data_IF_379438077424
#
_entry.id   IF_379438077424
#
_cell.length_a   1.000
_cell.length_b   1.000
_cell.length_c   1.000
_cell.angle_alpha   90.00
_cell.angle_beta   90.00
_cell.angle_gamma   90.00
#
_symmetry.space_group_name_H-M   'P 1'
#
loop_
_entity.id
_entity.type
_entity.pdbx_description
1 polymer ?
#
# COMPACT_ATOMS: atom_id res chain seq x y z
N UNK A 1 44.21 -77.58 8.55
CA UNK A 1 42.70 -77.84 8.61
C UNK A 1 41.98 -76.20 8.26
N UNK A 2 41.09 -76.33 7.13
CA UNK A 2 40.64 -75.61 6.49
C UNK A 2 39.61 -74.52 6.84
N UNK A 3 39.44 -73.01 7.13
CA UNK A 3 38.04 -72.64 6.78
C UNK A 3 38.12 -71.83 6.15
N UNK A 4 36.95 -72.16 5.16
CA UNK A 4 36.47 -70.79 4.04
C UNK A 4 36.04 -70.06 4.50
N UNK A 5 36.13 -68.67 4.00
CA UNK A 5 35.11 -67.88 4.22
C UNK A 5 34.16 -67.09 2.78
N UNK A 6 33.48 -67.33 2.77
CA UNK A 6 32.41 -66.82 1.89
C UNK A 6 32.12 -65.17 2.10
N UNK A 7 32.83 -65.04 0.93
CA UNK A 7 32.14 -63.14 0.88
C UNK A 7 30.71 -63.20 -0.14
N UNK A 8 29.75 -62.62 0.59
CA UNK A 8 28.90 -62.40 -0.01
C UNK A 8 28.81 -60.74 -0.38
N UNK A 9 28.70 -60.83 -1.76
CA UNK A 9 28.38 -59.15 -2.62
C UNK A 9 27.23 -59.01 -2.33
N UNK A 10 27.12 -57.71 -1.65
CA UNK A 10 25.21 -57.49 -1.90
C UNK A 10 25.40 -56.63 -3.14
N UNK A 11 25.09 -56.66 -4.16
CA UNK A 11 25.07 -55.75 -4.96
C UNK A 11 23.53 -54.65 -4.85
N UNK A 12 24.11 -53.49 -4.78
CA UNK A 12 22.63 -52.52 -4.59
C UNK A 12 22.24 -52.13 -5.47
N UNK A 13 21.45 -52.29 -6.24
CA UNK A 13 20.50 -51.84 -7.15
C UNK A 13 19.75 -50.94 -6.95
N UNK A 14 20.57 -50.16 -7.83
CA UNK A 14 19.75 -48.30 -7.42
C UNK A 14 18.77 -48.00 -8.67
N UNK A 15 17.63 -48.65 -8.23
CA UNK A 15 15.92 -48.13 -8.94
C UNK A 15 16.26 -46.52 -8.84
N UNK A 16 16.31 -45.77 -10.17
CA UNK A 16 16.00 -44.71 -10.11
C UNK A 16 14.47 -44.22 -10.85
N UNK A 17 13.53 -43.84 -10.18
CA UNK A 17 12.55 -43.92 -10.20
C UNK A 17 12.15 -42.64 -10.84
N UNK A 18 12.26 -42.80 -12.17
CA UNK A 18 11.78 -41.48 -13.29
C UNK A 18 10.62 -40.90 -12.59
N UNK A 19 10.58 -39.83 -12.04
CA UNK A 19 9.07 -39.52 -11.87
C UNK A 19 8.69 -38.56 -13.68
N UNK A 20 7.89 -39.39 -14.48
CA UNK A 20 7.17 -38.64 -15.38
C UNK A 20 6.61 -37.38 -14.58
N UNK A 21 6.72 -36.40 -14.82
CA UNK A 21 6.21 -35.26 -14.70
C UNK A 21 5.07 -35.42 -16.04
N UNK A 22 3.69 -35.65 -15.31
CA UNK A 22 2.47 -35.50 -16.61
C UNK A 22 2.46 -34.55 -16.91
N UNK A 23 2.43 -34.10 -17.85
CA UNK A 23 2.49 -32.84 -18.75
C UNK A 23 1.01 -32.59 -18.63
N UNK A 24 1.03 -31.94 -18.04
CA UNK A 24 -0.86 -31.29 -18.14
C UNK A 24 -1.13 -30.75 -19.23
N UNK A 25 -2.46 -31.74 -19.79
CA UNK A 25 -3.28 -31.62 -20.99
C UNK A 25 -4.01 -30.59 -20.97
N UNK A 26 -4.27 -30.18 -21.87
CA UNK A 26 -4.86 -28.86 -22.35
C UNK A 26 -6.40 -29.62 -21.93
N UNK A 27 -7.36 -28.77 -21.18
CA UNK A 27 -8.83 -28.82 -21.73
C UNK A 27 -9.21 -29.33 -23.30
N UNK A 28 -10.00 -30.28 -23.87
CA UNK A 28 -10.19 -30.41 -25.21
C UNK A 28 -11.06 -29.13 -25.63
N UNK A 29 -10.57 -28.82 -26.97
CA UNK A 29 -11.34 -27.65 -27.42
C UNK A 29 -10.53 -26.43 -27.44
N UNK A 30 -9.05 -26.13 -26.47
CA UNK A 30 -8.61 -25.36 -26.57
C UNK A 30 -7.43 -25.44 -27.06
N UNK A 31 -7.15 -26.29 -28.33
CA UNK A 31 -5.85 -26.70 -29.09
C UNK A 31 -5.46 -25.46 -29.47
N UNK A 32 -4.20 -25.04 -29.89
CA UNK A 32 -3.72 -23.58 -30.45
C UNK A 32 -4.28 -22.43 -29.59
N UNK A 33 -4.94 -22.24 -29.00
CA UNK A 33 -5.03 -21.11 -28.38
C UNK A 33 -4.44 -21.22 -27.03
N UNK A 34 -3.22 -20.03 -27.37
CA UNK A 34 -2.24 -20.01 -26.32
C UNK A 34 -1.24 -20.84 -26.62
N UNK A 35 -0.64 -20.93 -25.25
CA UNK A 35 0.96 -21.31 -24.76
C UNK A 35 1.00 -22.17 -23.31
N UNK A 36 1.69 -22.83 -23.12
CA UNK A 36 2.05 -23.22 -21.86
C UNK A 36 3.05 -21.79 -21.01
N UNK A 37 2.11 -21.40 -19.68
CA UNK A 37 3.40 -20.51 -19.46
C UNK A 37 5.09 -21.04 -18.50
N UNK A 38 5.88 -20.26 -19.02
CA UNK A 38 7.32 -20.97 -18.76
C UNK A 38 7.30 -20.80 -16.66
N UNK A 39 7.79 -21.29 -16.50
CA UNK A 39 8.27 -21.27 -14.39
C UNK A 39 8.62 -19.68 -14.25
N UNK A 40 9.57 -19.39 -15.46
CA UNK A 40 9.93 -17.94 -15.25
C UNK A 40 8.51 -16.96 -15.25
N UNK A 41 7.71 -17.11 -15.87
CA UNK A 41 6.50 -16.22 -16.29
C UNK A 41 5.32 -16.63 -14.84
N UNK A 42 5.35 -17.62 -14.58
CA UNK A 42 4.60 -18.24 -13.25
C UNK A 42 5.06 -17.40 -12.05
N UNK A 43 6.42 -18.10 -11.73
CA UNK A 43 7.01 -17.03 -10.94
C UNK A 43 7.17 -16.03 -10.85
N UNK A 44 6.87 -14.60 -11.78
CA UNK A 44 6.45 -13.59 -11.84
C UNK A 44 4.78 -13.36 -11.29
N UNK A 45 4.07 -13.91 -11.48
CA UNK A 45 2.86 -13.91 -11.24
C UNK A 45 2.65 -14.48 -10.26
N UNK A 46 2.85 -15.73 -9.46
CA UNK A 46 2.77 -15.95 -7.98
C UNK A 46 3.58 -15.46 -6.98
N UNK A 47 3.06 -14.40 -6.92
CA UNK A 47 3.82 -13.59 -5.83
C UNK A 47 2.60 -13.35 -4.31
N UNK A 48 1.44 -13.82 -4.36
CA UNK A 48 0.30 -13.71 -3.49
C UNK A 48 0.77 -14.42 -2.35
N UNK A 49 0.59 -14.05 -1.47
CA UNK A 49 0.29 -14.47 -0.19
C UNK A 49 -1.12 -15.39 0.71
N UNK A 50 -1.14 -16.89 0.79
CA UNK A 50 -1.98 -17.48 0.82
C UNK A 50 -2.79 -17.46 2.28
N UNK A 51 -3.88 -17.62 2.97
CA UNK A 51 -4.15 -18.05 4.33
C UNK A 51 -3.53 -18.76 4.89
N UNK A 52 -3.09 -19.82 4.82
CA UNK A 52 -2.31 -21.00 4.87
C UNK A 52 -0.68 -20.51 5.21
N UNK A 53 -0.53 -18.81 4.63
CA UNK A 53 0.90 -18.63 4.57
C UNK A 53 1.99 -18.94 3.63
N UNK A 54 1.02 -19.91 2.49
CA UNK A 54 2.02 -20.06 1.34
C UNK A 54 2.62 -19.21 0.06
N UNK A 55 4.07 -19.03 -0.11
CA UNK A 55 3.97 -17.91 -1.06
C UNK A 55 4.73 -16.83 -0.02
N UNK A 56 4.69 -16.72 1.52
CA UNK A 56 5.17 -15.66 2.15
C UNK A 56 6.84 -15.84 2.18
N UNK A 57 7.13 -14.43 1.97
CA UNK A 57 8.64 -14.53 2.05
C UNK A 57 9.29 -14.50 3.26
N UNK A 58 10.50 -15.02 3.10
CA UNK A 58 11.26 -14.84 4.73
C UNK A 58 11.80 -13.57 4.70
N UNK A 59 11.74 -13.28 6.10
CA UNK A 59 11.62 -12.08 6.26
C UNK A 59 11.53 -11.54 7.93
N UNK A 60 11.82 -10.24 8.49
CA UNK A 60 11.86 -9.91 9.85
C UNK A 60 11.55 -8.12 9.72
N UNK A 61 10.95 -7.66 10.82
CA UNK A 61 11.13 -6.17 11.13
C UNK A 61 10.30 -6.13 12.42
N UNK A 62 10.72 -4.41 13.34
CA UNK A 62 10.62 -4.57 14.43
C UNK A 62 9.27 -3.38 14.82
N UNK A 63 8.68 -3.37 15.40
CA UNK A 63 7.50 -2.33 15.40
C UNK A 63 8.22 -0.69 15.55
N UNK A 64 9.87 -0.68 16.07
CA UNK A 64 10.02 1.09 15.67
C UNK A 64 10.23 1.41 14.29
N UNK A 65 11.24 0.08 13.94
CA UNK A 65 11.34 0.02 12.18
C UNK A 65 10.12 0.53 11.31
N UNK A 66 8.79 -0.07 12.08
CA UNK A 66 7.80 0.01 11.13
C UNK A 66 7.40 1.36 11.29
N UNK A 67 7.30 2.19 12.46
CA UNK A 67 6.48 3.01 12.38
C UNK A 67 7.65 4.63 12.20
N UNK A 68 9.23 4.09 11.54
CA UNK A 68 9.77 5.22 11.15
C UNK A 68 9.09 4.83 9.50
N UNK A 69 9.27 3.65 8.86
CA UNK A 69 9.02 3.69 7.44
C UNK A 69 7.55 4.46 7.45
N UNK A 70 6.87 3.97 8.53
CA UNK A 70 5.23 4.60 8.13
C UNK A 70 4.99 5.89 8.17
N UNK A 71 5.54 6.47 9.48
CA UNK A 71 5.79 8.03 9.26
C UNK A 71 6.20 8.74 7.63
N UNK A 72 7.26 8.21 7.14
CA UNK A 72 7.75 8.51 6.05
C UNK A 72 7.17 8.03 4.57
N UNK A 73 6.05 7.08 4.93
CA UNK A 73 5.65 6.75 3.32
C UNK A 73 4.25 6.43 3.34
N UNK A 74 3.45 6.22 4.44
CA UNK A 74 2.07 6.04 5.00
C UNK A 74 0.79 7.06 5.78
N UNK A 75 1.54 7.79 6.98
CA UNK A 75 1.12 8.57 7.54
C UNK A 75 0.17 9.85 6.86
N UNK A 76 0.96 9.99 5.40
CA UNK A 76 0.39 11.19 4.71
C UNK A 76 -1.02 10.93 4.09
N UNK A 77 -1.50 9.76 4.11
CA UNK A 77 -2.66 9.33 3.49
C UNK A 77 -3.81 8.60 4.37
N UNK A 78 -2.87 8.03 5.77
CA UNK A 78 -3.38 6.80 6.83
C UNK A 78 -3.55 8.07 8.03
N UNK A 79 -2.58 8.92 8.20
CA UNK A 79 -2.45 9.77 9.92
C UNK A 79 -1.12 8.77 10.39
N UNK A 80 -0.64 9.60 11.72
CA UNK A 80 0.50 9.12 11.98
C UNK A 80 0.09 7.82 12.85
N UNK A 81 -1.03 7.83 13.07
CA UNK A 81 -1.93 6.46 14.30
C UNK A 81 -3.02 5.45 13.34
N UNK A 82 -2.71 5.58 12.09
CA UNK A 82 -3.68 5.07 10.97
C UNK A 82 -4.75 5.01 11.51
N UNK A 83 -5.55 7.03 11.87
CA UNK A 83 -6.50 7.20 12.42
C UNK A 83 -7.65 7.75 11.26
N UNK A 84 -6.52 8.02 9.68
CA UNK A 84 -7.02 9.30 9.18
C UNK A 84 -8.45 8.65 8.42
N UNK A 85 -9.16 9.59 7.90
CA UNK A 85 -10.62 9.10 7.67
C UNK A 85 -11.24 10.31 6.65
N UNK A 86 -10.03 10.89 5.97
CA UNK A 86 -10.16 11.91 5.24
C UNK A 86 -10.31 11.30 3.45
N UNK A 87 -9.20 10.37 3.24
CA UNK A 87 -8.81 9.79 2.49
C UNK A 87 -9.74 8.27 2.23
N UNK A 88 -9.00 7.80 3.01
CA UNK A 88 -9.48 5.96 3.40
C UNK A 88 -10.11 5.86 4.38
N UNK A 89 -11.01 4.77 4.95
CA UNK A 89 -11.24 4.35 6.04
C UNK A 89 -10.31 3.73 6.90
N UNK A 90 -10.54 4.36 8.47
CA UNK A 90 -9.39 4.08 9.05
C UNK A 90 -8.85 2.54 9.09
N UNK A 91 -7.54 2.78 9.27
CA UNK A 91 -7.31 1.16 10.07
C UNK A 91 -6.90 0.77 11.71
N UNK A 92 -6.98 1.38 11.88
CA UNK A 92 -6.61 1.66 13.69
C UNK A 92 -7.29 3.17 14.02
N UNK A 93 -8.43 2.35 15.52
CA UNK A 93 -8.73 3.36 16.47
C UNK A 93 -8.70 3.66 17.73
N UNK A 94 -8.25 2.35 17.96
CA UNK A 94 -8.11 1.83 19.39
C UNK A 94 -9.27 1.44 20.09
N UNK A 95 -10.38 0.97 19.08
CA UNK A 95 -11.35 0.47 19.75
C UNK A 95 -11.41 -1.32 19.71
N UNK A 96 -10.13 -2.13 19.43
CA UNK A 96 -10.07 -3.56 19.79
C UNK A 96 -10.11 -3.52 20.90
N UNK A 97 -10.64 -4.50 21.28
CA UNK A 97 -10.47 -5.44 23.05
C UNK A 97 -9.72 -6.25 23.24
N UNK A 98 -8.93 -6.85 24.14
CA UNK A 98 -8.50 -8.12 24.48
C UNK A 98 -9.29 -9.07 24.26
N UNK A 99 -10.66 -9.02 24.76
CA UNK A 99 -11.98 -9.97 24.46
C UNK A 99 -11.93 -10.54 22.99
N UNK A 100 -12.20 -9.04 22.65
CA UNK A 100 -12.04 -9.30 20.58
C UNK A 100 -10.98 -10.10 20.37
N UNK A 101 -9.88 -10.17 20.58
CA UNK A 101 -8.38 -10.78 20.25
C UNK A 101 -8.86 -12.53 20.96
N UNK A 102 -9.38 -12.21 22.13
CA UNK A 102 -9.24 -13.90 22.76
C UNK A 102 -10.42 -14.35 22.43
N UNK A 103 -11.26 -13.86 21.74
CA UNK A 103 -12.57 -15.26 21.04
C UNK A 103 -12.22 -14.89 19.35
N UNK A 104 -11.25 -14.12 19.10
CA UNK A 104 -11.18 -13.88 17.38
C UNK A 104 -12.55 -13.68 16.61
N UNK A 105 -13.18 -12.70 17.55
CA UNK A 105 -14.29 -11.94 16.84
C UNK A 105 -14.44 -10.78 17.46
N UNK A 106 -14.73 -9.45 16.53
CA UNK A 106 -14.71 -8.26 17.15
C UNK A 106 -16.25 -7.55 17.47
N UNK A 107 -16.93 -7.93 18.36
CA UNK A 107 -18.00 -7.98 18.67
C UNK A 107 -18.86 -5.94 18.17
N UNK A 108 -18.07 -5.12 18.41
CA UNK A 108 -17.84 -3.38 17.83
C UNK A 108 -18.62 -3.98 16.23
N UNK A 109 -17.94 -4.43 15.57
CA UNK A 109 -18.80 -4.97 14.05
C UNK A 109 -19.74 -4.71 13.96
N UNK A 110 -20.91 -5.31 14.72
CA UNK A 110 -22.12 -5.75 14.76
C UNK A 110 -23.67 -4.03 14.94
N UNK A 111 -22.23 -3.06 15.55
CA UNK A 111 -22.95 -1.76 16.41
C UNK A 111 -23.03 -0.87 14.58
N UNK A 112 -23.82 -0.41 13.82
CA UNK A 112 -23.71 0.55 12.71
C UNK A 112 -23.41 1.79 12.94
N UNK A 113 -23.39 2.16 14.35
CA UNK A 113 -22.98 3.96 14.61
C UNK A 113 -21.60 3.61 15.02
N UNK A 114 -20.64 2.59 14.72
CA UNK A 114 -19.00 2.64 15.08
C UNK A 114 -18.32 2.91 13.66
N UNK A 115 -17.38 3.56 13.87
CA UNK A 115 -16.45 3.70 12.48
C UNK A 115 -15.61 2.24 12.62
N UNK A 116 -15.65 1.83 11.30
CA UNK A 116 -15.49 0.24 11.35
C UNK A 116 -13.56 0.32 10.62
N UNK A 117 -12.94 0.09 11.78
CA UNK A 117 -11.70 -0.03 10.95
C UNK A 117 -10.99 -1.11 10.70
N UNK A 118 -10.09 -0.86 9.14
CA UNK A 118 -9.43 -2.36 8.85
C UNK A 118 -9.01 -2.80 9.51
N UNK A 119 -8.57 -2.83 10.96
CA UNK A 119 -7.78 -4.26 11.61
C UNK A 119 -9.36 -4.65 12.14
N UNK A 120 -10.05 -4.10 12.72
CA UNK A 120 -11.35 -4.98 13.21
C UNK A 120 -11.74 -5.84 11.83
N UNK A 121 -12.11 -5.50 11.03
CA UNK A 121 -12.13 -6.34 9.75
C UNK A 121 -11.84 -7.45 9.15
N UNK A 122 -10.59 -7.57 9.00
CA UNK A 122 -9.48 -8.33 7.94
C UNK A 122 -9.13 -9.61 8.85
N UNK A 123 -9.41 -10.88 8.65
CA UNK A 123 -9.84 -11.71 9.06
C UNK A 123 -7.74 -12.46 9.52
N UNK A 124 -7.14 -12.56 8.47
CA UNK A 124 -5.99 -12.89 8.27
C UNK A 124 -4.97 -11.82 7.51
N UNK A 125 -4.04 -12.18 8.73
CA UNK A 125 -2.15 -11.82 8.50
C UNK A 125 -2.04 -11.22 7.04
N UNK A 126 -2.42 -12.78 6.49
CA UNK A 126 -1.00 -12.43 5.22
C UNK A 126 -2.14 -12.06 4.05
N UNK A 127 -3.14 -11.58 4.42
CA UNK A 127 -4.19 -10.61 3.08
C UNK A 127 -3.63 -9.25 3.52
N UNK A 128 -3.21 -8.50 4.77
CA UNK A 128 -2.71 -7.50 5.23
C UNK A 128 -1.31 -7.24 4.58
N UNK A 129 -0.47 -8.35 4.94
CA UNK A 129 1.02 -8.70 4.63
C UNK A 129 0.88 -8.55 3.02
N UNK A 130 -0.09 -9.53 2.23
CA UNK A 130 0.22 -9.69 0.95
C UNK A 130 -0.02 -7.68 0.02
N UNK A 131 -1.18 -7.57 0.73
CA UNK A 131 -1.84 -6.09 -0.24
C UNK A 131 -0.77 -4.75 0.36
N UNK A 132 0.10 -5.16 1.68
CA UNK A 132 0.76 -3.94 1.57
C UNK A 132 2.24 -4.33 0.52
N UNK A 133 2.78 -5.57 0.59
CA UNK A 133 3.54 -6.19 -0.32
C UNK A 133 3.37 -5.46 -1.72
N UNK A 134 2.06 -5.88 -2.30
CA UNK A 134 1.81 -5.73 -3.80
C UNK A 134 1.18 -4.57 -4.39
N UNK A 135 0.95 -3.65 -3.08
CA UNK A 135 0.03 -2.64 -3.79
C UNK A 135 0.44 -0.70 -2.83
N UNK A 136 0.97 -1.37 -1.59
CA UNK A 136 1.29 -0.03 -0.86
C UNK A 136 2.73 0.10 -0.83
N UNK A 137 3.03 1.38 -0.99
CA UNK A 137 2.45 2.53 -0.82
C UNK A 137 1.86 3.09 -2.23
N UNK A 138 0.88 3.38 -1.96
CA UNK A 138 0.03 3.88 -3.82
C UNK A 138 0.72 4.07 -4.46
N UNK A 139 1.56 4.88 -4.40
CA UNK A 139 2.46 6.02 -5.39
C UNK A 139 3.40 5.16 -5.63
N UNK A 140 4.12 4.14 -5.20
CA UNK A 140 5.01 3.22 -5.44
C UNK A 140 5.10 2.05 -5.33
N UNK A 141 4.00 1.10 -5.68
CA UNK A 141 3.56 -0.46 -5.70
C UNK A 141 4.91 -0.68 -5.53
N UNK A 142 5.20 -2.15 -4.58
CA UNK A 142 5.69 -3.04 -4.79
C UNK A 142 7.24 -2.20 -4.62
N UNK A 143 7.61 -1.11 -4.07
CA UNK A 143 8.58 -0.82 -3.68
C UNK A 143 9.43 -1.12 -2.51
N UNK A 144 8.21 -1.79 -1.64
CA UNK A 144 8.84 -2.46 -0.14
C UNK A 144 9.89 -3.59 -0.47
N UNK A 145 10.43 -3.57 0.21
CA UNK A 145 10.97 -5.21 0.80
C UNK A 145 10.72 -5.55 1.83
N UNK A 146 10.57 -7.29 2.11
CA UNK A 146 9.66 -8.44 2.80
C UNK A 146 9.92 -7.61 4.20
N UNK A 147 11.11 -7.34 4.54
CA UNK A 147 11.24 -6.49 5.72
C UNK A 147 10.88 -5.72 5.93
N UNK A 148 10.66 -4.82 5.20
CA UNK A 148 9.81 -3.14 5.23
C UNK A 148 8.53 -3.97 5.68
N UNK A 149 7.92 -4.65 4.83
CA UNK A 149 6.61 -5.11 5.00
C UNK A 149 6.10 -5.79 6.40
N UNK A 150 7.42 -6.60 6.91
CA UNK A 150 7.20 -6.75 8.06
C UNK A 150 6.80 -5.88 9.48
N UNK A 151 7.91 -5.25 9.22
CA UNK A 151 8.06 -3.99 9.72
C UNK A 151 6.87 -3.30 10.23
N UNK A 152 6.53 -2.83 9.13
CA UNK A 152 5.00 -1.58 8.77
C UNK A 152 3.91 -3.19 9.35
N UNK A 153 3.95 -3.91 9.11
CA UNK A 153 2.69 -4.93 9.33
C UNK A 153 3.16 -4.86 11.37
N UNK A 154 4.30 -5.32 11.95
CA UNK A 154 4.49 -5.30 13.14
C UNK A 154 4.29 -3.95 14.16
N UNK A 155 3.83 -2.48 13.10
CA UNK A 155 3.65 -1.59 13.89
C UNK A 155 1.80 -1.09 13.75
N UNK A 156 1.58 -1.51 12.66
CA UNK A 156 -0.14 -1.82 12.58
C UNK A 156 -0.67 -2.50 13.41
N UNK A 157 0.06 -3.72 13.71
CA UNK A 157 -0.86 -4.78 14.88
C UNK A 157 -0.27 -3.80 16.30
N UNK A 158 0.62 -3.47 16.41
CA UNK A 158 0.84 -2.71 17.95
C UNK A 158 -0.12 -1.64 17.97
N UNK A 159 -0.29 -0.28 17.14
CA UNK A 159 -1.22 0.28 17.30
C UNK A 159 -2.88 -0.10 17.81
N UNK A 160 -2.83 -1.38 16.67
CA UNK A 160 -3.88 -2.27 17.55
C UNK A 160 -4.42 -3.12 18.70
N UNK A 161 -2.56 -2.90 19.45
CA UNK A 161 -3.03 -4.06 20.54
C UNK A 161 -2.81 -5.17 20.39
N UNK A 162 -2.60 -5.50 19.72
CA UNK A 162 -2.18 -7.01 19.45
C UNK A 162 -1.23 -7.53 19.47
N UNK A 163 -0.02 -6.78 19.59
CA UNK A 163 1.75 -6.98 19.65
C UNK A 163 1.93 -5.91 20.72
N UNK A 164 3.18 -6.01 21.53
CA UNK A 164 3.61 -5.21 22.47
C UNK A 164 5.12 -4.54 21.45
N UNK A 165 5.39 -3.36 22.28
CA UNK A 165 5.93 -2.21 21.61
C UNK A 165 7.63 -2.89 21.12
N UNK A 166 7.73 -3.98 21.90
CA UNK A 166 9.51 -4.28 21.51
C UNK A 166 9.54 -5.16 20.69
N UNK A 167 8.13 -6.07 20.00
CA UNK A 167 7.82 -7.07 18.91
C UNK A 167 8.40 -7.17 17.77
N UNK A 168 9.61 -7.69 17.20
CA UNK A 168 9.85 -8.49 15.67
C UNK A 168 9.19 -9.16 15.45
N UNK A 169 8.14 -9.12 14.23
CA UNK A 169 7.49 -10.17 12.94
C UNK A 169 8.10 -10.62 12.33
N UNK A 170 7.97 -11.76 12.07
CA UNK A 170 9.02 -12.36 11.19
C UNK A 170 8.17 -13.44 10.24
N UNK A 171 8.85 -13.87 9.29
CA UNK A 171 8.16 -15.19 8.90
C UNK A 171 7.91 -16.48 9.78
N UNK A 172 9.12 -16.69 10.64
CA UNK A 172 8.58 -17.98 11.57
C UNK A 172 8.01 -17.52 12.57
N UNK A 173 7.19 -16.40 12.96
CA UNK A 173 6.43 -16.45 14.09
C UNK A 173 4.85 -15.92 13.36
N UNK A 174 5.03 -15.10 12.59
CA UNK A 174 3.73 -14.80 12.05
C UNK A 174 2.15 -15.54 12.33
N UNK A 175 2.65 -16.74 12.26
CA UNK A 175 1.66 -18.09 12.46
C UNK A 175 0.74 -18.02 13.69
N UNK A 176 1.80 -17.52 14.46
CA UNK A 176 1.22 -17.33 15.93
C UNK A 176 0.67 -16.17 16.25
N UNK A 177 1.04 -15.28 15.52
CA UNK A 177 0.11 -13.76 15.55
C UNK A 177 -0.78 -13.57 14.83
N UNK A 178 -0.73 -14.85 14.07
CA UNK A 178 -2.22 -14.85 13.10
C UNK A 178 -3.40 -15.36 14.42
N UNK A 179 -3.37 -16.01 15.25
CA UNK A 179 -3.74 -16.52 16.35
C UNK A 179 -4.81 -15.25 17.33
N UNK A 180 -3.99 -14.18 17.48
CA UNK A 180 -4.01 -13.07 17.59
C UNK A 180 -4.69 -12.01 17.10
N UNK A 181 -5.02 -12.33 15.64
CA UNK A 181 -6.40 -11.26 15.03
C UNK A 181 -7.31 -11.55 15.42
N UNK A 182 -7.90 -10.19 15.77
CA UNK A 182 -8.84 -9.35 16.53
C UNK A 182 -10.26 -10.40 15.56
N UNK A 183 -10.31 -10.36 14.33
CA UNK A 183 -11.34 -11.13 13.64
C UNK A 183 -11.05 -12.18 13.06
N UNK A 184 -9.96 -13.08 13.59
CA UNK A 184 -9.36 -14.38 12.88
C UNK A 184 -11.19 -15.20 12.52
N UNK A 185 -11.92 -15.29 13.11
CA UNK A 185 -13.25 -15.88 13.40
C UNK A 185 -14.32 -15.22 12.91
N UNK A 186 -14.32 -14.53 12.07
CA UNK A 186 -15.32 -13.69 11.61
C UNK A 186 -15.35 -13.56 10.02
N UNK A 187 -14.78 -14.27 9.50
CA UNK A 187 -15.02 -15.06 7.72
C UNK A 187 -15.81 -16.77 8.16
N UNK A 188 -17.08 -16.07 7.48
CA UNK A 188 -18.26 -17.28 7.25
C UNK A 188 -18.37 -17.42 5.32
N UNK A 189 -18.35 -18.60 5.63
CA UNK A 189 -18.36 -19.06 4.42
C UNK A 189 -20.25 -20.22 4.09
N UNK A 190 -21.00 -20.10 5.09
CA UNK A 190 -21.88 -20.62 5.45
C UNK A 190 -23.13 -19.43 5.01
N UNK A 191 -23.16 -18.48 4.39
CA UNK A 191 -24.16 -17.11 4.30
C UNK A 191 -25.26 -17.43 3.27
N UNK A 192 -25.10 -18.26 2.17
CA UNK A 192 -26.17 -18.69 1.55
C UNK A 192 -26.33 -17.86 0.13
N UNK A 193 -25.01 -16.25 0.34
CA UNK A 193 -25.11 -15.11 -0.77
C UNK A 193 -24.53 -15.71 -2.02
N UNK A 194 -23.77 -16.84 -2.12
CA UNK A 194 -23.46 -17.56 -3.75
C UNK A 194 -24.59 -18.85 -4.35
N UNK A 195 -25.74 -18.75 -3.17
CA UNK A 195 -26.65 -19.84 -4.18
C UNK A 195 -27.41 -18.95 -4.98
N UNK A 196 -27.34 -19.25 -5.97
CA UNK A 196 -28.64 -18.41 -7.11
C UNK A 196 -29.71 -19.08 -7.10
N UNK A 197 -30.28 -20.63 -6.41
CA UNK A 197 -31.32 -20.73 -5.81
C UNK A 197 -31.82 -20.38 -4.55
N UNK A 198 -30.70 -19.58 -3.25
CA UNK A 198 -31.24 -19.49 -2.26
C UNK A 198 -31.82 -17.91 -2.53
N UNK A 199 -31.01 -17.41 -1.02
CA UNK A 199 -30.94 -16.11 -0.78
C UNK A 199 -29.88 -14.90 -1.26
N UNK A 200 -29.59 -15.01 -2.45
CA UNK A 200 -28.62 -13.85 -3.31
C UNK A 200 -28.43 -12.54 -2.63
N UNK A 201 -27.83 -11.67 -2.11
CA UNK A 201 -27.44 -10.16 -1.87
C UNK A 201 -27.68 -9.44 -2.74
N UNK A 202 -28.06 -9.87 -3.96
CA UNK A 202 -28.41 -8.98 -5.06
C UNK A 202 -29.76 -10.21 -5.41
N UNK A 203 -30.54 -9.49 -5.06
CA UNK A 203 -32.24 -9.41 -6.15
C UNK A 203 -31.98 -8.22 -7.17
N UNK A 204 -31.78 -8.59 -7.92
CA UNK A 204 -31.61 -7.88 -9.35
C UNK A 204 -32.94 -7.11 -9.45
N UNK A 205 -33.27 -5.63 -9.50
CA UNK A 205 -34.44 -5.14 -9.97
C UNK A 205 -33.58 -3.88 -11.06
N UNK A 206 -34.33 -4.49 -11.98
CA UNK A 206 -33.95 -3.54 -13.10
C UNK A 206 -34.98 -2.13 -12.54
N UNK A 207 -33.76 -1.22 -12.27
CA UNK A 207 -34.48 0.16 -12.12
C UNK A 207 -34.86 0.99 -13.45
N UNK A 208 -36.32 0.97 -13.21
CA UNK A 208 -36.93 1.50 -14.26
C UNK A 208 -37.51 3.17 -14.57
N UNK A 209 -36.97 3.15 -12.74
CA UNK A 209 -38.25 4.14 -12.21
C UNK A 209 -37.58 4.50 -10.80
N UNK A 210 -37.44 5.84 -10.58
CA UNK A 210 -37.19 6.54 -9.19
C UNK A 210 -35.77 5.92 -8.88
N UNK A 211 -34.83 5.48 -9.62
CA UNK A 211 -33.74 5.40 -9.55
C UNK A 211 -32.61 5.89 -8.67
N UNK A 212 -32.01 5.37 -7.91
CA UNK A 212 -31.11 6.23 -6.70
C UNK A 212 -30.27 7.25 -7.75
N UNK A 213 -30.68 8.53 -7.22
CA UNK A 213 -29.69 9.36 -8.07
C UNK A 213 -28.72 10.32 -7.43
N UNK A 214 -27.78 10.48 -8.03
CA UNK A 214 -26.37 11.31 -7.40
C UNK A 214 -25.84 10.90 -6.15
N UNK A 215 -24.55 9.94 -6.51
CA UNK A 215 -23.18 9.27 -6.05
C UNK A 215 -22.61 10.84 -5.87
N UNK A 216 -22.46 11.56 -4.55
CA UNK A 216 -21.26 12.27 -4.44
C UNK A 216 -20.27 11.84 -4.32
N UNK A 217 -19.13 11.98 -5.15
CA UNK A 217 -17.07 11.88 -4.50
C UNK A 217 -16.79 12.31 -3.33
N UNK A 218 -17.08 11.32 -2.23
CA UNK A 218 -16.82 11.99 -1.26
C UNK A 218 -15.46 11.80 -0.42
N UNK A 219 -14.57 11.42 -1.23
CA UNK A 219 -12.85 11.49 -1.27
C UNK A 219 -12.17 11.60 -2.55
N UNK A 220 -11.12 11.77 -2.41
CA UNK A 220 -9.95 11.40 -3.95
C UNK A 220 -8.83 11.18 -3.04
N UNK A 221 -7.91 10.33 -3.74
CA UNK A 221 -6.58 10.54 -3.67
C UNK A 221 -6.02 12.14 -3.89
N UNK A 222 -4.72 12.27 -3.23
CA UNK A 222 -4.09 13.00 -2.99
C UNK A 222 -3.21 13.56 -4.64
N UNK A 223 -3.12 14.60 -4.98
CA UNK A 223 -2.79 14.58 -6.41
C UNK A 223 -1.27 13.76 -6.97
N UNK A 224 -0.11 13.67 -5.75
CA UNK A 224 1.29 13.24 -5.79
C UNK A 224 0.41 11.93 -6.21
N UNK A 225 -0.51 11.01 -5.04
CA UNK A 225 -0.65 9.84 -5.53
C UNK A 225 -1.36 9.28 -6.97
N UNK A 226 -2.31 10.22 -7.53
CA UNK A 226 -3.20 9.49 -8.78
C UNK A 226 -2.33 9.15 -9.79
N UNK A 227 -2.76 8.18 -10.86
CA UNK A 227 -2.25 8.07 -11.82
C UNK A 227 -0.60 7.25 -11.27
N UNK A 228 -0.68 6.81 -10.60
CA UNK A 228 0.68 6.13 -9.75
C UNK A 228 1.31 4.84 -10.84
N UNK A 229 -0.07 3.94 -10.92
CA UNK A 229 -0.14 3.06 -11.88
C UNK A 229 -0.33 3.48 -13.04
N UNK A 230 -0.10 4.52 -13.99
CA UNK A 230 -0.25 4.66 -15.18
C UNK A 230 -2.15 5.11 -15.33
N UNK A 231 -2.14 5.62 -16.36
CA UNK A 231 -3.66 5.32 -17.00
C UNK A 231 -4.18 4.56 -17.07
N UNK A 232 -5.29 3.79 -16.52
CA UNK A 232 -5.57 1.96 -16.77
C UNK A 232 -6.45 2.36 -17.62
N UNK A 233 -6.90 3.08 -18.22
CA UNK A 233 -7.79 2.94 -20.04
C UNK A 233 -6.64 3.04 -20.98
N UNK A 234 -5.55 3.49 -20.53
CA UNK A 234 -4.58 3.20 -21.80
C UNK A 234 -3.61 2.07 -21.91
N UNK A 235 -4.01 1.28 -20.06
CA UNK A 235 -2.97 -0.24 -20.09
C UNK A 235 -4.07 -1.28 -21.15
N UNK A 236 -3.49 -0.91 -22.72
CA UNK A 236 -3.84 -1.95 -23.24
C UNK A 236 -4.63 -2.98 -22.95
N UNK A 237 -5.91 -3.14 -22.93
CA UNK A 237 -6.74 -4.11 -23.64
C UNK A 237 -7.12 -4.29 -24.76
N UNK A 238 -7.41 -5.46 -25.45
CA UNK A 238 -7.46 -5.44 -27.11
C UNK A 238 -9.04 -4.90 -27.44
N UNK A 239 -9.34 -4.96 -26.62
CA UNK A 239 -11.18 -4.47 -26.81
C UNK A 239 -11.15 -2.97 -26.22
N UNK A 240 -10.23 -2.59 -25.48
CA UNK A 240 -10.49 -0.97 -25.34
C UNK A 240 -10.79 -0.77 -23.62
N UNK A 241 -10.80 0.35 -23.02
CA UNK A 241 -11.40 0.84 -21.24
C UNK A 241 -12.67 0.24 -21.50
N UNK A 242 -12.74 -0.28 -20.10
CA UNK A 242 -14.64 -0.82 -19.82
C UNK A 242 -15.74 0.49 -19.57
N UNK A 243 -16.56 0.79 -19.89
CA UNK A 243 -17.57 1.67 -20.18
C UNK A 243 -17.73 1.83 -18.06
N UNK A 244 -17.63 3.52 -18.12
CA UNK A 244 -17.90 3.66 -16.57
C UNK A 244 -16.57 3.83 -16.23
N UNK A 245 -15.41 3.50 -16.16
CA UNK A 245 -13.96 3.54 -15.71
C UNK A 245 -13.22 5.38 -16.77
N UNK A 246 -13.60 5.86 -15.89
CA UNK A 246 -13.00 7.57 -15.96
C UNK A 246 -11.48 7.46 -15.32
N UNK A 247 -10.47 6.45 -16.01
CA UNK A 247 -8.94 7.18 -15.47
C UNK A 247 -9.03 8.90 -15.78
N UNK A 248 -8.56 9.35 -15.34
CA UNK A 248 -8.16 10.70 -15.54
C UNK A 248 -7.63 10.91 -17.02
N UNK A 249 -8.33 12.04 -17.64
CA UNK A 249 -7.89 11.86 -19.14
C UNK A 249 -6.71 11.82 -19.02
N UNK A 250 -5.99 11.64 -20.15
CA UNK A 250 -4.59 11.50 -20.55
C UNK A 250 -4.65 12.92 -20.48
N UNK A 251 -3.31 13.09 -19.68
CA UNK A 251 -2.72 14.69 -19.51
C UNK A 251 -2.72 14.97 -20.63
N UNK A 252 -3.11 16.13 -21.63
CA UNK A 252 -3.31 16.10 -23.22
C UNK A 252 -0.99 15.74 -23.34
N UNK A 253 -1.37 14.56 -24.45
CA UNK A 253 0.80 14.46 -24.54
C UNK A 253 0.99 15.62 -25.31
N UNK A 254 0.07 17.19 -25.35
CA UNK A 254 0.57 18.24 -25.68
C UNK A 254 1.78 18.89 -25.48
N UNK A 255 2.77 18.58 -25.34
CA UNK A 255 3.83 18.94 -25.05
C UNK A 255 4.88 18.00 -24.09
N UNK A 256 5.89 17.47 -24.62
CA UNK A 256 6.75 16.59 -23.85
C UNK A 256 7.39 17.72 -23.44
N UNK A 257 7.04 18.30 -22.03
CA UNK A 257 8.01 18.58 -21.36
C UNK A 257 8.38 17.52 -20.40
N UNK A 258 9.62 17.80 -20.83
CA UNK A 258 11.22 16.57 -20.69
C UNK A 258 10.47 15.85 -19.60
N UNK A 259 10.96 14.59 -18.97
CA UNK A 259 10.37 13.91 -18.02
C UNK A 259 11.40 14.48 -16.79
N UNK A 260 11.64 15.03 -16.70
CA UNK A 260 12.88 15.78 -16.28
C UNK A 260 11.52 16.89 -15.14
N UNK A 261 11.18 16.71 -15.04
CA UNK A 261 9.79 17.61 -14.50
C UNK A 261 9.36 17.09 -13.18
N UNK A 262 9.55 17.05 -12.12
CA UNK A 262 8.71 17.47 -10.58
C UNK A 262 8.16 16.13 -10.08
N UNK A 263 9.20 15.13 -10.34
CA UNK A 263 9.19 14.27 -8.74
C UNK A 263 9.20 15.41 -7.77
N UNK A 264 8.49 14.86 -6.64
CA UNK A 264 8.80 15.71 -5.59
C UNK A 264 9.84 15.07 -4.90
N UNK A 265 10.87 16.09 -4.96
CA UNK A 265 11.75 16.11 -4.04
C UNK A 265 12.10 15.01 -2.86
N UNK A 266 11.33 14.37 -2.81
CA UNK A 266 10.81 13.40 -1.59
C UNK A 266 12.10 13.02 -0.60
N UNK A 267 13.79 12.88 -1.74
CA UNK A 267 14.81 12.20 -1.15
C UNK A 267 15.49 13.70 -0.40
N UNK A 268 15.62 14.62 -1.14
CA UNK A 268 16.69 15.70 -0.58
C UNK A 268 15.61 16.03 0.43
N UNK A 269 13.76 16.60 0.65
CA UNK A 269 13.19 17.12 1.58
C UNK A 269 13.47 16.28 2.79
N UNK A 270 13.44 15.07 2.44
CA UNK A 270 13.82 13.83 3.70
C UNK A 270 15.57 14.16 4.31
N UNK A 271 16.44 14.17 3.83
CA UNK A 271 17.86 14.23 4.20
C UNK A 271 18.06 15.50 4.35
N UNK A 272 17.61 16.78 3.84
CA UNK A 272 17.57 18.33 4.33
C UNK A 272 16.89 18.56 5.43
N UNK A 273 16.35 17.74 6.08
CA UNK A 273 15.22 17.53 7.51
C UNK A 273 14.07 18.47 7.33
N UNK A 274 13.61 18.64 6.02
CA UNK A 274 12.85 19.24 5.86
C UNK A 274 10.69 19.05 6.14
N UNK A 275 11.05 17.52 6.42
CA UNK A 275 9.60 16.94 6.24
C UNK A 275 9.25 16.45 7.95
N UNK A 276 10.74 17.18 8.72
CA UNK A 276 10.42 17.29 10.31
C UNK A 276 9.39 18.47 10.89
N UNK A 277 9.46 19.49 10.16
CA UNK A 277 8.45 20.43 10.46
C UNK A 277 7.12 20.87 8.96
N UNK A 278 7.26 20.27 7.74
CA UNK A 278 7.13 20.62 7.12
C UNK A 278 5.87 19.42 6.21
N UNK A 279 4.52 19.34 6.38
CA UNK A 279 4.41 17.87 5.79
C UNK A 279 3.59 18.46 4.37
N UNK A 280 3.04 17.70 3.43
CA UNK A 280 2.41 17.69 2.28
C UNK A 280 1.39 18.61 1.92
N UNK A 281 -0.03 18.05 3.17
CA UNK A 281 -0.86 19.26 3.23
C UNK A 281 -1.22 19.07 5.11
N UNK A 282 -1.84 20.07 5.32
CA UNK A 282 -1.95 20.45 6.48
C UNK A 282 -1.24 21.15 7.30
N UNK A 283 -1.21 21.50 8.57
CA UNK A 283 -0.19 22.28 9.46
C UNK A 283 0.52 21.32 10.50
N UNK A 284 1.82 21.11 10.31
CA UNK A 284 2.59 20.58 11.33
C UNK A 284 3.45 21.23 12.48
N UNK A 285 4.20 21.46 11.93
CA UNK A 285 5.03 22.68 12.88
C UNK A 285 5.15 23.98 12.01
N UNK A 286 5.25 23.30 10.92
CA UNK A 286 5.65 24.81 9.85
C UNK A 286 4.69 24.65 8.84
N UNK A 287 4.05 25.60 7.85
CA UNK A 287 3.03 25.43 6.90
C UNK A 287 3.11 23.92 5.58
N UNK A 288 2.18 23.46 5.69
CA UNK A 288 2.27 22.62 4.34
C UNK A 288 3.22 22.96 3.02
N UNK A 289 3.52 21.86 2.49
CA UNK A 289 4.40 22.13 1.45
C UNK A 289 3.14 22.53 0.13
N UNK A 290 1.98 22.33 0.16
CA UNK A 290 1.02 22.49 -0.61
C UNK A 290 0.73 24.45 -0.16
N UNK A 291 0.81 24.68 0.46
CA UNK A 291 0.59 25.98 1.15
C UNK A 291 1.72 27.06 0.51
N UNK A 292 2.91 26.60 0.75
CA UNK A 292 4.08 27.38 0.36
C UNK A 292 3.94 27.20 -0.80
N UNK A 293 4.24 26.02 -1.64
CA UNK A 293 4.06 26.03 -3.31
C UNK A 293 2.36 26.71 -3.72
N UNK A 294 1.75 26.91 -3.44
CA UNK A 294 0.31 28.37 -3.95
C UNK A 294 0.46 29.54 -3.26
N UNK A 295 1.63 29.17 -2.30
CA UNK A 295 1.69 31.37 -2.10
C UNK A 295 3.05 31.62 -3.25
N UNK A 296 3.76 30.64 -3.42
CA UNK A 296 5.28 31.07 -3.84
C UNK A 296 5.64 30.53 -5.46
N UNK A 297 4.12 31.06 -6.04
CA UNK A 297 4.50 30.27 -7.44
C UNK A 297 5.09 31.03 -8.46
N UNK A 298 6.10 30.88 -9.14
CA UNK A 298 6.60 31.70 -10.03
C UNK A 298 8.04 31.71 -9.38
N UNK A 299 9.25 32.04 -10.58
CA UNK A 299 10.55 32.08 -10.47
C UNK A 299 10.72 33.11 -9.44
N UNK A 300 10.54 34.07 -9.81
CA UNK A 300 10.09 35.34 -8.95
C UNK A 300 11.13 34.89 -7.21
N UNK A 301 9.60 33.95 -7.18
CA UNK A 301 10.07 34.00 -5.89
C UNK A 301 11.43 32.72 -5.26
N UNK A 302 12.30 32.76 -6.25
CA UNK A 302 13.15 31.61 -5.93
C UNK A 302 14.39 31.61 -4.75
N UNK A 303 14.47 33.52 -5.48
CA UNK A 303 15.91 33.84 -3.82
C UNK A 303 15.30 33.58 -2.95
N UNK A 304 14.05 34.42 -2.65
CA UNK A 304 13.27 34.18 -1.18
C UNK A 304 13.34 33.17 -0.41
N UNK A 305 12.74 32.01 -1.23
CA UNK A 305 12.85 30.76 -0.65
C UNK A 305 14.41 30.39 -0.43
N UNK A 306 15.44 30.69 -1.10
CA UNK A 306 16.48 30.03 -0.63
C UNK A 306 17.50 30.98 0.04
N UNK A 307 16.74 32.06 0.19
CA UNK A 307 17.38 32.93 1.27
C UNK A 307 16.30 32.23 2.98
N UNK A 308 15.27 31.82 2.36
CA UNK A 308 14.18 31.37 4.02
C UNK A 308 14.96 29.96 4.37
N UNK A 309 14.65 29.57 3.56
CA UNK A 309 15.89 28.00 3.78
C UNK A 309 17.16 27.78 4.33
N UNK A 310 17.66 28.96 3.52
CA UNK A 310 19.22 28.92 4.38
C UNK A 310 19.50 30.00 5.57
N UNK A 311 18.80 30.73 6.13
CA UNK A 311 18.71 31.61 6.81
C UNK A 311 17.72 31.81 7.86
N UNK A 312 16.70 30.85 7.51
CA UNK A 312 15.53 30.65 8.35
C UNK A 312 14.50 31.66 8.02
N UNK A 313 13.86 31.80 9.23
CA UNK A 313 13.41 33.64 9.87
C UNK A 313 11.37 32.94 10.02
N UNK A 314 11.19 34.19 10.52
CA UNK A 314 9.62 34.11 11.19
C UNK A 314 8.64 35.11 10.53
N UNK A 315 7.36 35.11 11.35
CA UNK A 315 6.49 36.43 11.17
C UNK A 315 5.85 35.86 9.89
N UNK A 316 5.93 35.07 8.46
CA UNK A 316 5.04 34.74 7.53
C UNK A 316 3.86 33.98 7.94
N UNK A 317 4.02 33.01 8.37
CA UNK A 317 3.14 31.86 8.46
C UNK A 317 2.99 31.84 10.29
N UNK A 318 3.12 32.96 10.58
CA UNK A 318 3.25 32.99 12.59
C UNK A 318 4.05 33.12 13.45
N UNK A 319 4.02 32.90 14.55
CA UNK A 319 5.06 33.41 15.02
C UNK A 319 6.56 32.05 15.19
N UNK A 320 6.28 31.62 14.89
CA UNK A 320 6.97 30.33 15.41
C UNK A 320 8.19 30.35 14.15
N UNK A 321 9.38 30.44 14.35
CA UNK A 321 10.60 30.29 13.51
C UNK A 321 11.08 29.56 12.63
N UNK A 322 11.26 29.20 11.47
CA UNK A 322 12.05 28.56 10.77
C UNK A 322 13.50 28.53 10.92
N UNK A 323 13.89 27.35 11.09
CA UNK A 323 15.45 27.30 11.63
C UNK A 323 15.92 27.88 10.00
N UNK A 324 17.64 28.13 10.57
CA UNK A 324 18.09 28.21 8.80
C UNK A 324 19.34 26.68 8.85
N UNK A 325 18.98 26.24 7.75
CA UNK A 325 19.07 25.27 7.08
C UNK A 325 20.63 25.62 6.08
N UNK A 326 21.80 25.97 6.47
CA UNK A 326 22.94 25.95 5.50
C UNK A 326 23.46 25.05 5.12
N UNK A 327 23.57 23.81 5.44
CA UNK A 327 23.95 22.41 4.81
C UNK A 327 23.09 21.81 4.18
N UNK A 328 21.79 22.31 3.75
CA UNK A 328 21.91 21.64 2.36
C UNK A 328 22.10 22.03 1.53
N UNK A 329 23.01 20.84 0.87
CA UNK A 329 23.93 20.95 -0.85
C UNK A 329 22.92 21.48 -1.51
N UNK A 330 23.94 22.29 -2.26
CA UNK A 330 23.34 23.25 -3.72
C UNK A 330 22.52 22.71 -4.59
N UNK A 331 22.98 21.77 -5.47
CA UNK A 331 22.11 20.64 -6.32
C UNK A 331 20.67 20.34 -5.30
N UNK A 332 20.61 19.76 -4.00
CA UNK A 332 19.22 19.12 -3.59
C UNK A 332 18.51 21.05 -3.05
N UNK A 333 19.12 21.95 -2.36
CA UNK A 333 18.81 22.88 -2.48
C UNK A 333 17.74 23.38 -4.16
N UNK A 334 18.52 23.87 -4.80
CA UNK A 334 17.93 23.75 -6.62
C UNK A 334 16.72 23.28 -6.81
N UNK A 335 17.05 22.15 -6.55
CA UNK A 335 15.61 20.91 -7.11
C UNK A 335 14.31 21.37 -5.89
N UNK A 336 14.56 21.80 -4.67
CA UNK A 336 13.80 21.62 -3.74
C UNK A 336 12.92 23.22 -4.08
N UNK A 337 13.45 24.25 -4.58
CA UNK A 337 13.17 25.31 -4.57
C UNK A 337 12.82 25.27 -5.97
N UNK A 338 13.05 24.51 -7.11
CA UNK A 338 12.53 24.61 -8.59
C UNK A 338 11.35 24.08 -8.63
N UNK A 339 10.91 23.14 -7.89
CA UNK A 339 9.93 22.61 -6.91
C UNK A 339 8.94 23.17 -6.13
N UNK A 340 9.22 23.77 -5.16
CA UNK A 340 8.32 24.98 -4.31
C UNK A 340 7.56 26.21 -5.50
N UNK A 341 8.51 26.87 -6.45
CA UNK A 341 7.64 27.68 -6.85
C UNK A 341 7.38 26.99 -8.79
N UNK A 342 7.21 25.75 -9.10
CA UNK A 342 6.37 25.07 -10.20
C UNK A 342 4.77 25.31 -10.04
N UNK A 343 4.17 25.38 -9.06
CA UNK A 343 3.14 26.03 -8.81
C UNK A 343 2.07 24.94 -9.56
N UNK A 344 2.37 23.70 -10.25
CA UNK A 344 0.98 23.17 -10.19
C UNK A 344 0.03 22.55 -9.23
N UNK A 345 -0.31 23.31 -8.45
CA UNK A 345 -1.46 22.89 -8.19
C UNK A 345 -2.93 23.48 -9.08
N UNK A 346 -3.72 22.89 -8.98
CA UNK A 346 -4.95 22.87 -9.85
C UNK A 346 -5.79 24.00 -9.50
N UNK A 347 -5.43 24.98 -10.29
CA UNK A 347 -6.23 25.98 -11.22
C UNK A 347 -7.26 25.15 -11.64
N UNK A 348 -8.50 24.75 -10.98
CA UNK A 348 -9.81 24.14 -10.76
C UNK A 348 -10.71 24.48 -9.67
N UNK A 349 -11.43 25.94 -9.27
CA UNK A 349 -11.91 25.60 -8.46
C UNK A 349 -12.61 27.10 -7.81
N UNK A 350 -12.33 28.07 -9.15
CA UNK A 350 -13.02 29.73 -8.49
C UNK A 350 -13.45 29.96 -10.09
N UNK A 351 -14.65 29.95 -10.75
CA UNK A 351 -15.47 30.16 -11.00
C UNK A 351 -17.03 29.42 -11.20
N UNK A 352 -17.61 30.06 -11.06
CA UNK A 352 -19.15 29.87 -10.79
C UNK A 352 -19.88 29.15 -9.61
#
# INVERSE_FOLDING_TARGET
>A
MSSWASAWRLGFVLLATLSTVEASTLPPGVEGIGRLASDAEIAAWDIDVRPDFLGLPAGSGDVWQGEEIWLAQCASCHGDFGDANHIFAPLVLGNITEEDIAQGRVAALQNPAITRTTLMKVPTLSTLWDYIYRAMPWNAPKSLTPDEVYALLAYILNLGYVVEDDFVLSDANIRLVQQRMPNRNGMTRDHGLWSVSGSPDVLGHTCLSDCVVDTAVTSSLPAYAMNAHGNLAEQSRFWGPYPGQWTAAPLAQNEAVSAATLTIPTQQLTTAGCTACHQMTGLLVGPSFHDIRGRYVGSEHAAYLQNRITQGGSGVWGELPMPAMPDVGADALQDIIAWLISGELDKKGSEG
#
